data_IF_797905988089
#
_entry.id   IF_797905988089
#
_cell.length_a   1.000
_cell.length_b   1.000
_cell.length_c   1.000
_cell.angle_alpha   90.00
_cell.angle_beta   90.00
_cell.angle_gamma   90.00
#
_symmetry.space_group_name_H-M   'P 1'
#
loop_
_entity.id
_entity.type
_entity.pdbx_description
1 polymer ?
#
# COMPACT_ATOMS: atom_id res chain seq x y z
N UNK A 1 3.06 14.99 -3.04
CA UNK A 1 3.20 13.99 -2.11
C UNK A 1 2.81 13.09 -3.55
N UNK A 2 3.64 12.43 -3.90
CA UNK A 2 3.51 11.26 -4.40
C UNK A 2 2.20 10.50 -4.75
N UNK A 3 1.23 10.57 -5.12
CA UNK A 3 -0.07 9.74 -5.40
C UNK A 3 -0.06 8.20 -4.92
N UNK A 4 -0.57 8.18 -3.72
CA UNK A 4 -0.29 6.95 -3.44
C UNK A 4 -1.62 6.57 -3.98
N UNK A 5 -1.45 5.07 -4.58
CA UNK A 5 -2.28 4.58 -5.10
C UNK A 5 -2.29 3.12 -4.89
N UNK A 6 -3.43 2.76 -4.59
CA UNK A 6 -4.02 1.06 -4.35
C UNK A 6 -4.68 0.72 -5.32
N UNK A 7 -4.28 -0.65 -5.89
CA UNK A 7 -4.59 -1.30 -6.62
C UNK A 7 -5.28 -2.19 -6.88
N UNK A 8 -6.44 -2.74 -7.43
CA UNK A 8 -7.18 -4.33 -6.50
C UNK A 8 -7.79 -4.77 -7.75
N UNK A 9 -7.86 -6.04 -8.26
CA UNK A 9 -7.47 -6.79 -9.35
C UNK A 9 -8.59 -7.92 -8.98
N UNK A 10 -9.10 -8.43 -10.14
CA UNK A 10 -9.96 -10.04 -9.49
C UNK A 10 -10.86 -9.84 -10.59
N UNK A 11 -11.61 -11.52 -10.73
CA UNK A 11 -12.25 -11.80 -11.88
C UNK A 11 -13.92 -10.96 -11.53
N UNK A 12 -14.64 -11.09 -12.73
CA UNK A 12 -16.07 -10.36 -11.98
C UNK A 12 -16.41 -11.06 -11.52
N UNK A 13 -17.44 -10.83 -10.23
CA UNK A 13 -18.13 -11.53 -9.38
C UNK A 13 -16.96 -12.58 -8.13
N UNK A 14 -15.62 -11.91 -8.19
CA UNK A 14 -14.59 -12.08 -7.07
C UNK A 14 -15.08 -11.02 -5.49
N UNK A 15 -15.84 -10.30 -5.87
CA UNK A 15 -16.78 -9.80 -4.82
C UNK A 15 -15.77 -8.07 -4.60
N UNK A 16 -14.93 -7.90 -5.42
CA UNK A 16 -14.01 -6.76 -5.28
C UNK A 16 -14.99 -5.40 -4.49
N UNK A 17 -15.80 -5.02 -5.66
CA UNK A 17 -16.95 -3.90 -5.33
C UNK A 17 -17.85 -4.14 -4.14
N UNK A 18 -17.96 -5.53 -3.42
CA UNK A 18 -18.56 -5.83 -2.04
C UNK A 18 -17.73 -5.47 -0.96
N UNK A 19 -16.22 -5.65 -1.33
CA UNK A 19 -15.03 -5.73 -0.57
C UNK A 19 -15.10 -4.42 -0.14
N UNK A 20 -15.12 -3.46 -1.18
CA UNK A 20 -14.76 -2.13 -1.08
C UNK A 20 -16.08 -1.23 -0.39
N UNK A 21 -17.38 -2.05 -0.89
CA UNK A 21 -18.74 -0.99 0.48
C UNK A 21 -18.50 -1.51 1.53
N UNK A 22 -17.82 -3.02 2.41
CA UNK A 22 -17.76 -3.41 3.69
C UNK A 22 -16.33 -3.05 4.24
N UNK A 23 -15.35 -2.52 3.49
CA UNK A 23 -13.98 -1.47 3.97
C UNK A 23 -14.70 -0.42 4.04
N UNK A 24 -15.59 -0.03 3.32
CA UNK A 24 -15.21 1.56 3.87
C UNK A 24 -15.75 2.28 5.01
N UNK A 25 -17.19 0.97 4.85
CA UNK A 25 -18.21 1.21 5.66
C UNK A 25 -17.85 0.94 7.11
N UNK A 26 -17.10 -0.24 7.29
CA UNK A 26 -16.58 -0.76 8.55
C UNK A 26 -15.14 0.23 9.22
N UNK A 27 -14.50 1.21 8.34
CA UNK A 27 -13.57 1.90 8.07
C UNK A 27 -13.90 3.30 8.91
N UNK A 28 -15.15 3.75 7.76
CA UNK A 28 -15.68 4.84 8.22
C UNK A 28 -16.60 5.38 9.88
N UNK A 29 -17.08 3.80 9.65
CA UNK A 29 -17.20 3.70 11.81
C UNK A 29 -16.41 3.72 12.83
N UNK A 30 -15.33 3.77 12.39
CA UNK A 30 -13.88 3.57 13.15
C UNK A 30 -13.34 2.15 13.81
N UNK A 31 -12.34 1.77 13.46
CA UNK A 31 -11.64 0.60 13.03
C UNK A 31 -10.17 0.51 14.10
N UNK A 32 -10.23 0.62 15.28
CA UNK A 32 -9.03 0.50 16.08
C UNK A 32 -8.32 1.89 16.32
N UNK A 33 -9.19 2.67 16.12
CA UNK A 33 -8.55 4.31 16.13
C UNK A 33 -8.41 4.94 14.93
N UNK A 34 -8.58 4.04 13.76
CA UNK A 34 -8.49 4.46 12.66
C UNK A 34 -9.89 4.70 11.75
N UNK A 35 -9.95 5.78 10.75
CA UNK A 35 -11.06 6.15 10.51
C UNK A 35 -10.46 6.76 9.04
N UNK A 36 -11.68 5.88 7.93
CA UNK A 36 -11.40 6.39 6.56
C UNK A 36 -12.31 7.57 5.99
N UNK A 37 -12.22 8.29 5.87
CA UNK A 37 -13.06 9.25 5.05
C UNK A 37 -12.42 9.36 3.38
N UNK A 38 -13.83 10.39 2.47
CA UNK A 38 -13.71 10.44 1.37
C UNK A 38 -14.64 12.12 1.19
N UNK A 39 -14.55 12.32 -0.17
CA UNK A 39 -15.62 13.37 -0.87
C UNK A 39 -17.06 13.34 -0.43
N UNK A 40 -17.81 14.00 -0.16
CA UNK A 40 -18.89 13.91 0.63
C UNK A 40 -20.31 13.24 -0.46
N UNK A 41 -19.80 13.73 -2.15
CA UNK A 41 -20.58 13.00 -2.90
C UNK A 41 -20.50 11.12 -3.54
N UNK A 42 -19.09 10.82 -3.02
CA UNK A 42 -18.48 9.63 -2.71
C UNK A 42 -18.75 8.74 -1.66
N UNK A 43 -18.89 9.84 -0.36
CA UNK A 43 -19.04 8.84 0.83
C UNK A 43 -20.87 8.77 0.56
N UNK A 44 -21.95 9.77 0.38
CA UNK A 44 -22.97 9.24 0.27
C UNK A 44 -23.49 8.21 -0.92
N UNK A 45 -22.37 8.09 -2.02
CA UNK A 45 -23.04 7.18 -3.27
C UNK A 45 -22.58 5.54 -2.04
N UNK A 46 -21.57 5.62 -1.67
CA UNK A 46 -20.74 4.96 -1.17
C UNK A 46 -22.12 4.11 -0.12
N UNK A 47 -22.24 5.02 0.90
CA UNK A 47 -23.65 4.57 1.83
C UNK A 47 -24.59 4.20 1.02
N UNK A 48 -25.00 5.03 0.20
CA UNK A 48 -26.33 4.25 -0.59
C UNK A 48 -26.16 2.74 -1.03
N UNK A 49 -24.87 2.58 -1.09
CA UNK A 49 -24.87 1.28 -2.02
C UNK A 49 -24.67 0.17 -1.00
N UNK A 50 -24.34 0.62 0.10
CA UNK A 50 -23.73 -0.29 1.49
C UNK A 50 -25.68 -0.92 1.85
N UNK A 51 -26.33 0.71 2.15
CA UNK A 51 -27.65 0.09 2.68
C UNK A 51 -28.84 -0.63 1.68
N UNK A 52 -28.39 -0.72 0.34
CA UNK A 52 -28.50 -1.78 -0.91
C UNK A 52 -28.28 -3.06 -0.51
N UNK A 53 -27.27 -3.17 -0.17
CA UNK A 53 -26.31 -4.29 0.04
C UNK A 53 -26.55 -5.06 2.11
N UNK A 54 -27.02 -4.15 2.53
CA UNK A 54 -27.77 -4.65 3.62
C UNK A 54 -29.46 -4.85 3.38
N UNK A 55 -29.65 -4.47 2.35
CA UNK A 55 -31.29 -4.80 2.25
C UNK A 55 -31.66 -6.06 1.54
N UNK A 56 -32.04 -6.99 2.68
CA UNK A 56 -32.40 -8.67 2.37
C UNK A 56 -33.35 -8.86 1.37
N UNK A 57 -34.55 -7.70 1.98
CA UNK A 57 -35.53 -7.81 0.58
C UNK A 57 -35.61 -7.71 -0.66
N UNK A 58 -34.77 -6.91 -0.87
CA UNK A 58 -33.49 -6.76 -2.74
C UNK A 58 -33.57 -8.26 -3.20
N UNK A 59 -33.06 -9.33 -2.20
CA UNK A 59 -32.88 -10.82 -2.59
C UNK A 59 -31.50 -10.77 -3.10
N UNK A 60 -31.10 -11.41 -4.56
CA UNK A 60 -29.87 -10.87 -5.46
C UNK A 60 -29.66 -9.39 -5.98
N UNK A 61 -30.92 -8.79 -5.80
CA UNK A 61 -30.56 -8.00 -6.41
C UNK A 61 -29.91 -6.46 -5.04
N UNK A 62 -29.60 -6.66 -4.29
CA UNK A 62 -29.04 -6.15 -3.40
C UNK A 62 -27.67 -6.21 -3.97
N UNK A 63 -26.85 -7.02 -4.80
CA UNK A 63 -25.45 -7.13 -4.73
C UNK A 63 -25.04 -6.47 -5.76
N UNK A 64 -23.68 -5.07 -6.17
CA UNK A 64 -23.66 -4.41 -7.16
C UNK A 64 -23.21 -5.41 -7.91
N UNK A 65 -23.81 -4.62 -9.49
CA UNK A 65 -23.62 -5.66 -10.78
C UNK A 65 -22.00 -5.49 -10.68
N UNK A 66 -21.94 -6.16 -12.29
CA UNK A 66 -20.06 -6.20 -12.50
C UNK A 66 -19.60 -4.97 -12.79
N UNK A 67 -18.78 -4.73 -11.97
CA UNK A 67 -17.56 -3.60 -12.65
C UNK A 67 -17.31 -3.25 -14.28
N UNK A 68 -17.87 -2.98 -15.22
CA UNK A 68 -17.33 -3.09 -16.77
C UNK A 68 -16.01 -2.13 -16.67
N UNK A 69 -16.07 -1.10 -16.15
CA UNK A 69 -15.11 0.33 -16.30
C UNK A 69 -14.48 0.27 -15.14
N UNK A 70 -13.38 0.69 -14.79
CA UNK A 70 -12.58 1.25 -13.96
C UNK A 70 -12.97 2.21 -13.11
N UNK A 71 -12.95 2.27 -11.15
CA UNK A 71 -13.68 3.25 -10.66
C UNK A 71 -12.15 3.56 -9.63
N UNK A 72 -12.19 4.57 -9.34
CA UNK A 72 -11.35 5.51 -8.82
C UNK A 72 -11.91 6.22 -7.08
N UNK A 73 -11.75 5.88 -6.58
CA UNK A 73 -11.97 6.76 -5.19
C UNK A 73 -11.00 7.11 -4.88
N UNK A 74 -11.16 8.48 -4.00
CA UNK A 74 -10.34 8.92 -3.14
C UNK A 74 -10.26 8.61 -1.72
N UNK A 75 -9.62 8.48 -0.61
CA UNK A 75 -9.91 8.21 0.66
C UNK A 75 -8.68 8.60 1.31
N UNK A 76 -8.61 9.21 2.58
CA UNK A 76 -7.99 9.80 3.90
C UNK A 76 -7.99 9.01 4.96
N UNK A 77 -7.10 8.40 5.00
CA UNK A 77 -7.18 7.64 6.69
C UNK A 77 -6.97 8.50 7.59
N UNK A 78 -7.17 8.74 8.94
CA UNK A 78 -6.81 9.14 9.79
C UNK A 78 -6.97 8.31 10.64
N UNK A 79 -6.32 8.54 12.04
CA UNK A 79 -6.12 8.52 13.47
C UNK A 79 -6.45 9.23 14.47
N UNK A 80 -7.65 8.96 15.50
CA UNK A 80 -7.72 9.71 16.31
C UNK A 80 -8.16 11.19 15.54
N UNK A 81 -8.73 11.62 14.62
CA UNK A 81 -8.80 12.25 13.62
C UNK A 81 -7.95 13.26 13.00
N UNK A 82 -6.80 12.66 13.29
CA UNK A 82 -5.45 13.29 12.60
C UNK A 82 -5.17 12.38 11.65
N UNK A 83 -4.80 13.21 10.42
CA UNK A 83 -4.43 12.60 9.08
C UNK A 83 -3.20 11.95 8.98
N UNK A 84 -3.38 10.72 8.54
CA UNK A 84 -1.68 9.86 8.24
C UNK A 84 -1.60 9.86 6.71
N UNK A 85 -2.08 9.78 5.61
CA UNK A 85 -2.43 9.26 4.53
C UNK A 85 -3.70 9.40 3.33
N UNK A 86 -3.38 9.80 2.50
CA UNK A 86 -4.59 10.07 1.90
C UNK A 86 -3.99 9.21 0.63
N UNK A 87 -4.94 8.29 -0.15
CA UNK A 87 -4.59 7.22 -1.45
C UNK A 87 -5.52 7.21 -2.00
N UNK A 88 -5.12 6.41 -3.34
CA UNK A 88 -6.26 6.33 -4.45
C UNK A 88 -6.81 4.93 -4.42
N UNK A 89 -8.05 4.52 -4.47
CA UNK A 89 -8.17 3.15 -4.33
C UNK A 89 -8.75 2.94 -5.90
N UNK A 90 -7.92 2.11 -6.87
CA UNK A 90 -8.64 2.09 -8.16
C UNK A 90 -8.82 0.43 -8.34
N UNK A 91 -10.64 -0.08 -8.69
CA UNK A 91 -10.80 -0.52 -8.85
C UNK A 91 -10.94 -1.13 -9.87
N UNK A 92 -10.24 -2.26 -10.88
CA UNK A 92 -10.29 -2.67 -12.11
C UNK A 92 -11.11 -3.66 -12.96
N UNK A 93 -11.49 -3.37 -13.99
CA UNK A 93 -12.34 -4.06 -14.41
C UNK A 93 -12.52 -5.50 -14.70
N UNK A 94 -13.51 -6.48 -13.97
CA UNK A 94 -13.00 -7.63 -13.86
C UNK A 94 -13.00 -8.87 -14.98
N UNK A 95 -13.06 -8.42 -16.32
CA UNK A 95 -12.92 -9.06 -17.67
C UNK A 95 -11.67 -8.39 -17.99
N UNK A 96 -10.95 -6.92 -17.62
CA UNK A 96 -10.24 -6.43 -18.00
C UNK A 96 -9.14 -7.54 -18.43
N UNK A 97 -8.50 -8.23 -17.57
CA UNK A 97 -7.75 -9.70 -18.15
C UNK A 97 -7.78 -10.03 -18.72
N UNK A 98 -8.92 -10.60 -19.73
CA UNK A 98 -9.70 -11.77 -19.96
C UNK A 98 -10.07 -11.04 -21.93
N UNK A 99 -10.19 -9.52 -22.15
CA UNK A 99 -9.77 -8.98 -23.04
C UNK A 99 -8.77 -9.28 -25.02
N UNK A 100 -9.09 -10.35 -25.30
CA UNK A 100 -7.87 -10.74 -26.29
C UNK A 100 -7.48 -9.16 -27.17
N UNK A 101 -8.34 -8.21 -27.32
CA UNK A 101 -7.67 -7.10 -28.03
C UNK A 101 -7.49 -5.68 -27.17
N UNK A 102 -6.88 -6.25 -26.14
CA UNK A 102 -6.77 -4.49 -25.34
C UNK A 102 -5.87 -4.35 -25.00
N UNK A 103 -4.77 -4.21 -26.32
CA UNK A 103 -3.50 -3.81 -26.13
C UNK A 103 -3.35 -2.70 -25.41
N UNK A 104 -3.76 -1.72 -25.57
CA UNK A 104 -4.42 -0.04 -24.63
C UNK A 104 -4.56 -0.54 -23.16
N UNK A 105 -5.74 -1.33 -23.21
CA UNK A 105 -5.98 -1.73 -21.64
C UNK A 105 -4.83 -2.52 -20.45
N UNK A 106 -4.00 -3.33 -21.68
CA UNK A 106 -3.11 -3.86 -20.83
C UNK A 106 -1.73 -2.90 -20.35
N UNK A 107 -1.20 -1.85 -21.45
CA UNK A 107 -0.79 -1.16 -21.15
C UNK A 107 -0.91 0.11 -19.90
N UNK A 108 -2.28 0.45 -20.07
CA UNK A 108 -2.73 0.77 -18.66
C UNK A 108 -2.83 0.29 -17.87
N UNK A 109 -3.16 -0.72 -17.70
CA UNK A 109 -2.79 -1.65 -15.89
C UNK A 109 -1.78 -1.58 -15.62
N UNK A 110 -0.65 -2.49 -16.85
CA UNK A 110 0.79 -2.18 -16.81
C UNK A 110 1.14 -0.71 -15.35
N UNK A 111 0.89 0.21 -16.01
CA UNK A 111 1.58 1.66 -15.82
C UNK A 111 0.88 2.12 -14.26
N UNK A 112 -0.52 1.75 -14.15
CA UNK A 112 -1.39 1.36 -12.93
C UNK A 112 -0.35 0.68 -11.49
N UNK A 113 -0.03 -0.70 -11.99
CA UNK A 113 0.47 -1.69 -10.92
C UNK A 113 1.62 -0.70 -11.06
N UNK A 114 2.39 -0.49 -11.67
CA UNK A 114 3.68 0.41 -11.90
C UNK A 114 3.76 1.61 -10.61
N UNK A 115 2.83 2.04 -10.81
CA UNK A 115 2.91 3.50 -9.65
C UNK A 115 1.94 3.07 -8.58
N UNK A 116 1.45 1.77 -8.31
CA UNK A 116 0.82 1.21 -7.20
C UNK A 116 1.46 1.39 -5.82
N UNK A 117 1.23 1.66 -4.69
CA UNK A 117 1.94 1.64 -3.54
C UNK A 117 1.75 0.03 -2.81
N UNK A 118 0.75 -0.38 -3.18
CA UNK A 118 0.28 -1.89 -2.67
C UNK A 118 -0.99 -2.22 -4.21
N UNK A 119 -0.71 -3.39 -4.27
CA UNK A 119 -1.81 -4.48 -5.21
C UNK A 119 -2.51 -5.62 -4.34
N UNK A 120 -3.95 -5.33 -4.65
CA UNK A 120 -4.93 -6.46 -4.33
C UNK A 120 -5.44 -7.64 -5.36
N UNK A 121 -5.12 -8.49 -5.00
CA UNK A 121 -6.48 -9.60 -5.60
C UNK A 121 -7.00 -10.46 -5.29
N UNK A 122 -7.95 -10.10 -5.81
CA UNK A 122 -9.40 -11.27 -5.15
C UNK A 122 -9.17 -12.32 -6.09
N UNK A 123 -9.45 -13.22 -4.80
CA UNK A 123 -9.61 -14.52 -4.99
C UNK A 123 -10.93 -15.03 -4.34
N UNK A 124 -12.32 -15.42 -5.22
CA UNK A 124 -13.55 -15.78 -4.96
C UNK A 124 -13.59 -17.13 -3.87
N UNK A 125 -13.60 -17.24 -2.61
CA UNK A 125 -13.05 -17.85 -1.69
C UNK A 125 -14.54 -19.53 -1.89
N UNK A 126 -15.53 -18.91 -2.93
CA UNK A 126 -16.67 -20.35 -3.18
C UNK A 126 -15.78 -20.94 -4.10
N UNK A 127 -14.34 -20.97 -4.76
CA UNK A 127 -13.70 -22.21 -5.34
C UNK A 127 -12.84 -23.05 -4.65
N UNK A 128 -13.00 -22.65 -3.49
CA UNK A 128 -11.88 -23.20 -2.29
C UNK A 128 -13.49 -24.11 -1.51
N UNK A 129 -14.16 -24.16 -1.90
CA UNK A 129 -15.65 -24.98 -1.45
C UNK A 129 -15.52 -26.54 -1.77
N UNK A 130 -15.71 -27.62 -1.04
CA UNK A 130 -15.30 -28.51 -0.81
C UNK A 130 -14.15 -29.75 -0.45
N UNK A 131 -14.08 -30.80 -0.54
CA UNK A 131 -12.73 -31.56 -0.08
C UNK A 131 -12.14 -31.96 -1.09
N UNK A 132 -11.89 -31.90 -2.28
CA UNK A 132 -11.43 -32.54 -3.21
C UNK A 132 -10.52 -30.74 -3.84
N UNK A 133 -9.24 -30.98 -3.22
CA UNK A 133 -7.73 -29.96 -3.66
C UNK A 133 -7.83 -30.08 -5.09
N UNK A 134 -7.76 -30.90 -6.04
CA UNK A 134 -7.74 -31.02 -7.24
C UNK A 134 -8.59 -29.90 -8.25
N UNK A 135 -10.00 -30.33 -7.44
CA UNK A 135 -11.25 -30.03 -7.98
C UNK A 135 -10.79 -28.61 -7.99
N UNK A 136 -10.73 -27.52 -6.80
CA UNK A 136 -10.07 -26.43 -6.08
C UNK A 136 -9.27 -25.96 -6.84
N UNK A 137 -8.03 -26.13 -7.04
CA UNK A 137 -7.21 -25.57 -8.19
C UNK A 137 -7.74 -25.50 -9.50
N UNK A 138 -8.17 -26.78 -9.90
CA UNK A 138 -8.31 -26.34 -11.37
C UNK A 138 -9.24 -25.22 -11.54
N UNK A 139 -10.70 -24.89 -10.48
CA UNK A 139 -11.39 -24.06 -10.54
C UNK A 139 -10.82 -22.55 -10.47
N UNK A 140 -9.82 -22.58 -9.43
CA UNK A 140 -9.07 -21.32 -9.70
C UNK A 140 -8.41 -21.03 -10.75
N UNK A 141 -7.57 -22.31 -11.28
CA UNK A 141 -6.90 -21.81 -12.84
C UNK A 141 -7.84 -21.42 -13.48
N UNK A 142 -9.18 -21.91 -14.22
CA UNK A 142 -10.32 -21.58 -14.82
C UNK A 142 -10.49 -20.23 -14.71
N UNK A 143 -10.98 -20.03 -13.90
CA UNK A 143 -11.96 -18.37 -13.38
C UNK A 143 -10.73 -17.18 -13.36
N UNK A 144 -9.20 -17.35 -13.10
CA UNK A 144 -8.84 -16.20 -12.11
C UNK A 144 -7.29 -16.99 -12.58
N UNK A 145 -6.42 -17.81 -11.90
CA UNK A 145 -4.94 -17.55 -11.89
C UNK A 145 -4.42 -17.34 -13.32
N UNK A 146 -5.09 -18.14 -14.33
CA UNK A 146 -4.02 -18.28 -15.73
C UNK A 146 -4.01 -16.92 -16.18
N UNK A 147 -4.91 -15.87 -16.15
CA UNK A 147 -4.75 -14.80 -17.03
C UNK A 147 -4.21 -13.93 -15.64
N UNK A 148 -4.32 -13.87 -14.53
CA UNK A 148 -3.20 -13.27 -13.51
C UNK A 148 -1.83 -13.62 -14.05
N UNK A 149 -1.48 -14.99 -14.25
CA UNK A 149 0.03 -15.56 -13.96
C UNK A 149 0.13 -14.87 -15.38
N UNK A 150 -0.35 -15.03 -16.20
CA UNK A 150 0.19 -14.78 -17.45
C UNK A 150 0.10 -13.02 -17.99
N UNK A 151 -0.36 -12.35 -16.90
CA UNK A 151 -0.35 -10.94 -17.04
C UNK A 151 0.84 -10.44 -16.55
N UNK A 152 0.70 -11.23 -14.92
CA UNK A 152 2.30 -11.08 -14.25
C UNK A 152 4.11 -11.10 -14.96
N UNK A 153 3.44 -12.30 -15.40
CA UNK A 153 4.61 -12.93 -16.06
C UNK A 153 5.17 -12.01 -17.34
N UNK A 154 4.26 -11.39 -18.00
CA UNK A 154 4.54 -10.09 -19.05
C UNK A 154 5.02 -9.12 -18.36
N UNK A 155 4.22 -8.82 -16.95
CA UNK A 155 4.65 -7.66 -16.97
C UNK A 155 5.96 -7.22 -15.99
N UNK A 156 6.33 -8.73 -15.09
CA UNK A 156 7.67 -8.86 -15.18
C UNK A 156 9.01 -8.48 -15.43
N UNK A 157 8.59 -9.29 -16.67
CA UNK A 157 9.71 -8.69 -18.29
C UNK A 157 10.14 -7.21 -18.40
N UNK A 158 9.20 -6.54 -18.39
CA UNK A 158 8.53 -5.11 -18.98
C UNK A 158 8.71 -4.24 -17.48
N UNK A 159 8.68 -4.04 -16.42
CA UNK A 159 8.93 -3.58 -15.36
C UNK A 159 9.49 -4.03 -14.17
N UNK A 160 10.18 -5.21 -14.08
CA UNK A 160 10.79 -5.94 -13.51
C UNK A 160 10.01 -6.38 -11.71
N UNK A 161 9.86 -5.31 -11.14
CA UNK A 161 9.06 -5.59 -9.55
C UNK A 161 7.68 -5.77 -9.51
N UNK A 162 7.49 -6.13 -8.72
CA UNK A 162 5.77 -5.97 -7.92
C UNK A 162 5.83 -5.07 -6.98
N UNK A 163 4.51 -4.07 -6.60
CA UNK A 163 4.24 -3.85 -5.19
C UNK A 163 4.14 -4.77 -4.41
N UNK A 164 4.13 -4.23 -3.29
CA UNK A 164 3.82 -5.20 -2.15
C UNK A 164 2.17 -5.95 -2.43
N UNK A 165 1.99 -7.03 -2.48
CA UNK A 165 0.65 -7.78 -2.81
C UNK A 165 0.10 -8.87 -1.69
N UNK A 166 -1.37 -8.03 -1.86
CA UNK A 166 -1.96 -9.44 -0.95
C UNK A 166 -3.20 -10.28 -1.90
N UNK A 167 -3.12 -11.67 -1.78
CA UNK A 167 -4.39 -12.46 -2.30
C UNK A 167 -5.27 -12.05 -1.40
N UNK A 168 -6.54 -11.58 -1.41
CA UNK A 168 -7.73 -11.21 -0.65
C UNK A 168 -8.84 -12.68 -0.82
N UNK A 169 -8.58 -13.51 0.13
CA UNK A 169 -9.53 -14.65 -0.18
C UNK A 169 -11.22 -14.10 0.09
N UNK A 170 -11.67 -13.84 -0.77
CA UNK A 170 -13.36 -12.68 -0.81
C UNK A 170 -14.02 -14.11 -0.29
N UNK A 171 -15.57 -13.64 0.43
CA UNK A 171 -16.29 -14.81 0.54
C UNK A 171 -15.52 -15.92 1.75
N UNK A 172 -14.82 -15.81 2.25
CA UNK A 172 -14.05 -16.51 3.19
C UNK A 172 -15.03 -17.55 3.92
N UNK A 173 -16.47 -16.75 4.09
CA UNK A 173 -17.59 -17.29 5.55
C UNK A 173 -17.81 -18.81 4.58
N UNK A 174 -17.57 -19.06 2.79
CA UNK A 174 -18.20 -19.98 2.57
C UNK A 174 -17.01 -21.15 2.30
N UNK A 175 -16.10 -21.01 2.85
CA UNK A 175 -14.89 -22.24 2.24
C UNK A 175 -13.79 -22.17 3.62
N UNK A 176 -14.18 -21.54 4.74
CA UNK A 176 -13.48 -21.81 5.98
C UNK A 176 -13.68 -23.03 7.07
N UNK A 177 -14.79 -23.89 6.57
CA UNK A 177 -14.83 -24.96 7.32
C UNK A 177 -14.76 -26.03 6.31
N UNK A 178 -14.53 -25.51 4.72
CA UNK A 178 -13.89 -26.73 3.89
C UNK A 178 -12.58 -26.75 3.66
N UNK A 179 -11.71 -25.76 4.22
CA UNK A 179 -10.39 -25.61 3.71
C UNK A 179 -9.39 -24.92 4.70
N UNK A 180 -8.44 -25.51 5.13
CA UNK A 180 -7.45 -25.23 6.15
C UNK A 180 -6.66 -24.12 5.97
N UNK A 181 -5.62 -23.41 6.72
CA UNK A 181 -4.93 -22.33 6.57
C UNK A 181 -3.54 -22.94 5.36
N UNK A 182 -3.47 -24.35 5.66
CA UNK A 182 -2.46 -24.89 4.91
C UNK A 182 -3.00 -25.21 3.80
N UNK A 183 -3.76 -25.74 3.61
CA UNK A 183 -4.42 -26.14 2.06
C UNK A 183 -4.90 -24.66 1.41
N UNK A 184 -5.15 -23.12 2.19
CA UNK A 184 -5.47 -22.17 1.36
C UNK A 184 -3.34 -21.91 0.70
N UNK A 185 -2.75 -22.27 1.53
CA UNK A 185 -1.36 -22.00 1.26
C UNK A 185 -0.61 -22.90 0.18
N UNK A 186 -0.67 -23.65 0.29
CA UNK A 186 -0.72 -24.93 -1.23
C UNK A 186 -1.95 -24.41 -2.40
N UNK A 187 -2.67 -24.48 -2.14
CA UNK A 187 -3.84 -24.35 -3.69
C UNK A 187 -3.22 -22.39 -3.91
N UNK A 188 -3.06 -21.83 -2.64
CA UNK A 188 -2.50 -20.15 -3.93
C UNK A 188 -1.59 -20.18 -4.43
N UNK A 189 -0.24 -21.02 -3.66
CA UNK A 189 0.98 -21.10 -4.28
C UNK A 189 1.27 -21.33 -5.29
N UNK A 190 0.59 -23.11 -5.65
CA UNK A 190 0.66 -23.23 -6.76
C UNK A 190 -0.63 -22.59 -8.06
N UNK A 191 -1.79 -22.39 -7.84
CA UNK A 191 -2.05 -21.18 -8.40
C UNK A 191 -2.00 -20.01 -8.94
N UNK A 192 -1.21 -19.68 -8.18
CA UNK A 192 -0.57 -17.85 -8.30
C UNK A 192 1.60 -18.45 -8.76
N UNK A 193 1.55 -19.01 -8.79
CA UNK A 193 3.05 -19.06 -9.19
C UNK A 193 4.35 -18.12 -9.60
N UNK A 194 3.59 -17.24 -10.74
CA UNK A 194 4.41 -15.97 -10.63
C UNK A 194 4.55 -15.26 -9.72
N UNK A 195 4.15 -14.99 -7.92
CA UNK A 195 3.82 -14.65 -7.41
C UNK A 195 5.14 -14.87 -6.30
N UNK A 196 5.61 -16.31 -5.80
CA UNK A 196 6.22 -17.31 -5.05
C UNK A 196 7.60 -17.39 -5.52
N UNK A 197 7.98 -17.73 -7.22
CA UNK A 197 9.10 -17.90 -7.91
C UNK A 197 10.13 -16.84 -7.29
N UNK A 198 11.18 -17.41 -7.21
CA UNK A 198 12.58 -16.55 -6.88
C UNK A 198 13.16 -15.95 -8.44
N UNK A 199 13.58 -14.74 -8.18
CA UNK A 199 14.02 -13.94 -9.38
C UNK A 199 15.31 -14.73 -9.66
N UNK A 200 15.88 -15.09 -10.87
CA UNK A 200 17.17 -15.25 -11.00
C UNK A 200 18.09 -14.45 -10.98
N UNK A 201 17.97 -13.24 -11.10
CA UNK A 201 19.03 -11.98 -10.99
C UNK A 201 18.65 -11.34 -9.79
N UNK A 202 19.12 -11.58 -8.48
CA UNK A 202 18.88 -10.81 -7.48
C UNK A 202 18.51 -9.73 -7.19
N UNK A 203 17.53 -9.29 -7.49
CA UNK A 203 16.99 -8.11 -7.30
C UNK A 203 17.36 -7.28 -5.81
N UNK A 204 17.62 -6.44 -5.84
CA UNK A 204 17.72 -5.15 -4.61
C UNK A 204 16.49 -5.20 -3.57
N UNK A 205 15.49 -5.74 -4.49
CA UNK A 205 14.00 -5.26 -3.85
C UNK A 205 13.17 -6.47 -3.57
N UNK A 206 13.04 -7.05 -2.51
CA UNK A 206 11.99 -8.41 -1.99
C UNK A 206 10.82 -8.29 -2.64
N UNK A 207 10.24 -9.65 -3.06
CA UNK A 207 8.73 -9.79 -3.27
C UNK A 207 8.34 -9.96 -1.77
N UNK A 208 7.46 -9.09 -1.66
CA UNK A 208 6.39 -9.40 -0.34
C UNK A 208 4.69 -9.27 -0.79
N UNK A 209 4.28 -10.72 -0.46
CA UNK A 209 3.07 -10.89 -0.50
C UNK A 209 2.44 -11.77 0.79
N UNK A 210 0.91 -11.33 0.71
CA UNK A 210 0.14 -12.12 2.03
C UNK A 210 -0.91 -12.63 1.09
N UNK A 211 -1.80 -13.66 2.15
CA UNK A 211 -2.74 -14.15 1.96
C UNK A 211 -3.86 -13.57 3.03
N UNK A 212 -5.05 -12.89 2.67
CA UNK A 212 -5.90 -12.19 3.91
C UNK A 212 -7.00 -12.86 3.72
N UNK A 213 -7.30 -13.77 4.36
CA UNK A 213 -8.93 -14.43 4.37
C UNK A 213 -10.21 -13.19 4.85
N UNK A 214 -10.88 -12.87 3.85
CA UNK A 214 -11.70 -11.58 4.10
C UNK A 214 -13.27 -12.23 3.60
N UNK A 215 -14.02 -11.05 4.64
CA UNK A 215 -15.86 -11.15 3.70
C UNK A 215 -16.46 -10.14 4.51
N UNK A 216 -17.54 -10.02 4.06
CA UNK A 216 -18.24 -8.87 4.47
C UNK A 216 -19.40 -9.38 5.17
N UNK A 217 -19.49 -10.63 5.26
CA UNK A 217 -21.08 -11.51 5.81
C UNK A 217 -20.72 -12.78 6.01
N UNK A 218 -21.88 -13.40 6.80
CA UNK A 218 -21.94 -14.76 7.11
C UNK A 218 -23.09 -14.88 6.02
N UNK A 219 -22.83 -16.09 5.34
CA UNK A 219 -24.32 -16.20 4.27
C UNK A 219 -25.13 -15.83 3.50
N UNK A 220 -24.56 -14.38 3.14
CA UNK A 220 -25.30 -13.26 2.54
C UNK A 220 -25.71 -13.35 1.24
N UNK A 221 -25.32 -14.17 0.35
CA UNK A 221 -25.38 -15.24 -0.74
C UNK A 221 -26.28 -16.46 -1.14
N UNK A 222 -26.78 -17.08 -0.20
CA UNK A 222 -27.59 -17.78 -0.07
C UNK A 222 -28.62 -17.73 -0.19
N UNK A 223 -29.42 -19.15 -1.22
CA UNK A 223 -30.77 -19.00 -1.56
C UNK A 223 -32.04 -18.42 -0.98
N UNK A 224 -31.94 -18.22 0.22
CA UNK A 224 -32.77 -17.16 0.68
C UNK A 224 -32.34 -15.34 1.52
N UNK A 225 -30.97 -15.37 1.04
CA UNK A 225 -30.22 -14.00 0.87
C UNK A 225 -30.68 -13.58 2.48
N UNK A 226 -30.47 -14.54 3.67
CA UNK A 226 -31.11 -14.21 5.17
C UNK A 226 -29.85 -13.61 6.10
N UNK A 227 -28.60 -13.70 4.98
CA UNK A 227 -27.14 -13.41 5.59
C UNK A 227 -26.96 -12.11 6.00
N UNK A 228 -26.29 -11.80 7.03
CA UNK A 228 -25.78 -10.34 7.87
C UNK A 228 -24.64 -10.17 7.48
N UNK A 229 -24.33 -8.63 7.17
CA UNK A 229 -23.20 -7.77 7.03
C UNK A 229 -22.23 -7.87 8.35
N UNK A 230 -21.91 -9.50 8.28
CA UNK A 230 -20.70 -8.70 9.46
C UNK A 230 -19.17 -9.37 8.66
N UNK A 231 -18.62 -8.34 8.92
CA UNK A 231 -17.28 -8.06 7.98
C UNK A 231 -16.12 -8.55 8.83
N UNK A 232 -15.62 -9.78 8.64
CA UNK A 232 -14.25 -10.02 9.07
C UNK A 232 -13.01 -9.82 8.29
N UNK A 233 -12.21 -9.23 9.12
CA UNK A 233 -10.79 -9.08 8.66
C UNK A 233 -10.52 -8.09 7.35
N UNK A 234 -11.53 -7.20 6.72
CA UNK A 234 -11.43 -6.37 5.97
C UNK A 234 -10.50 -5.16 6.29
N UNK A 235 -10.43 -4.52 7.10
CA UNK A 235 -9.78 -3.86 7.48
C UNK A 235 -8.26 -4.10 7.41
N UNK A 236 -7.58 -5.18 7.26
CA UNK A 236 -6.46 -5.84 7.52
C UNK A 236 -5.40 -5.48 6.07
N UNK A 237 -6.82 -5.85 5.21
CA UNK A 237 -5.81 -5.14 3.60
C UNK A 237 -5.34 -3.55 3.84
N UNK A 238 -6.40 -2.84 4.21
CA UNK A 238 -6.32 -1.76 4.12
C UNK A 238 -4.76 -1.54 4.93
N UNK A 239 -4.30 -1.70 6.28
CA UNK A 239 -3.31 -1.55 7.14
C UNK A 239 -2.25 -2.00 6.67
N UNK A 240 -2.26 -3.57 5.85
CA UNK A 240 -1.51 -3.81 5.45
C UNK A 240 -0.50 -2.62 3.97
N UNK A 241 -1.89 -1.99 3.17
CA UNK A 241 -1.21 -1.42 2.26
C UNK A 241 -0.58 0.14 3.04
N UNK A 242 -1.33 0.52 3.69
CA UNK A 242 -0.82 1.60 4.65
C UNK A 242 0.62 1.48 5.32
N UNK A 243 0.72 0.17 5.90
CA UNK A 243 2.54 0.17 6.50
C UNK A 243 3.06 0.04 5.55
N UNK A 244 3.02 -0.56 4.54
CA UNK A 244 3.82 -0.37 3.05
C UNK A 244 4.28 1.20 2.67
N UNK A 245 2.99 2.11 2.54
CA UNK A 245 3.84 3.43 2.22
C UNK A 245 4.45 3.90 3.74
N UNK A 246 4.15 3.74 4.65
CA UNK A 246 4.63 4.06 6.03
C UNK A 246 6.02 3.51 6.10
N UNK A 247 6.62 2.51 5.77
CA UNK A 247 7.95 1.86 5.88
C UNK A 247 8.95 2.55 4.55
N UNK A 248 7.80 2.85 3.35
CA UNK A 248 8.95 3.71 2.46
C UNK A 248 8.94 5.10 2.69
N UNK A 249 7.90 5.83 3.15
CA UNK A 249 8.16 7.04 3.68
C UNK A 249 9.24 7.40 4.80
N UNK A 250 9.43 6.27 5.85
CA UNK A 250 10.04 6.24 7.03
C UNK A 250 11.36 6.19 6.36
N UNK A 251 12.12 5.29 5.21
CA UNK A 251 13.29 5.32 4.33
C UNK A 251 13.56 6.58 3.52
N UNK A 252 12.50 6.98 3.19
CA UNK A 252 13.13 8.47 2.61
C UNK A 252 12.98 9.61 3.53
N UNK A 253 12.18 9.51 4.93
CA UNK A 253 12.94 10.60 5.47
C UNK A 253 14.01 10.14 5.95
N UNK A 254 14.86 9.09 6.43
CA UNK A 254 16.04 8.42 6.85
C UNK A 254 16.97 9.26 6.23
N UNK A 255 16.90 8.99 4.79
CA UNK A 255 17.48 9.66 3.85
C UNK A 255 17.67 10.89 3.89
N UNK A 256 16.53 11.83 3.60
CA UNK A 256 16.83 13.21 4.09
C UNK A 256 17.46 13.68 5.11
N UNK A 257 17.64 12.86 6.38
CA UNK A 257 18.40 13.54 7.43
C UNK A 257 19.68 13.33 7.36
N UNK A 258 20.06 11.82 6.50
CA UNK A 258 21.63 11.64 6.24
C UNK A 258 21.93 12.69 5.40
N UNK A 259 21.21 13.24 4.15
CA UNK A 259 21.70 14.17 3.24
C UNK A 259 22.06 15.11 3.92
N UNK A 260 20.86 15.81 4.94
CA UNK A 260 21.07 17.25 5.11
C UNK A 260 22.15 16.90 6.30
N UNK A 261 22.34 15.89 7.15
CA UNK A 261 23.56 16.01 8.18
C UNK A 261 25.08 16.11 7.30
N UNK A 262 24.92 15.33 5.98
CA UNK A 262 26.29 15.77 5.30
C UNK A 262 26.06 17.14 4.71
N UNK A 263 25.55 17.66 4.61
CA UNK A 263 25.03 19.26 3.89
C UNK A 263 25.67 19.93 5.42
N UNK A 264 25.01 19.97 6.39
CA UNK A 264 25.51 20.26 7.84
C UNK A 264 27.26 20.27 7.83
N UNK A 265 27.63 18.79 7.66
CA UNK A 265 29.20 18.89 7.62
C UNK A 265 30.03 19.60 6.93
N UNK A 266 29.52 19.65 5.83
CA UNK A 266 30.28 20.72 4.54
C UNK A 266 30.29 22.07 4.64
N UNK A 267 29.02 22.76 5.24
CA UNK A 267 28.99 23.91 5.59
C UNK A 267 29.74 24.21 6.94
N UNK A 268 30.40 23.10 8.08
CA UNK A 268 31.24 23.30 9.41
C UNK A 268 32.40 23.58 8.61
N UNK A 269 33.00 22.89 7.44
CA UNK A 269 34.06 22.76 6.91
C UNK A 269 34.41 24.21 6.61
N UNK A 270 33.31 25.06 5.55
CA UNK A 270 33.32 26.07 4.57
C UNK A 270 33.53 27.11 6.33
N UNK A 271 32.44 26.82 6.75
CA UNK A 271 32.68 27.85 8.11
C UNK A 271 34.33 28.07 8.54
N UNK A 272 34.66 27.01 9.15
CA UNK A 272 35.77 26.80 9.55
C UNK A 272 37.18 27.32 8.58
N UNK A 273 37.19 26.87 6.93
CA UNK A 273 38.10 27.85 6.70
C UNK A 273 38.17 29.26 6.10
N UNK A 274 36.65 29.58 6.04
CA UNK A 274 37.02 31.47 5.97
C UNK A 274 37.11 31.90 7.34
N UNK A 275 36.53 31.63 8.68
CA UNK A 275 36.86 32.27 10.02
C UNK A 275 38.52 31.93 9.64
N UNK A 276 38.92 31.14 9.39
CA UNK A 276 40.84 30.96 9.25
C UNK A 276 41.39 31.96 8.05
N UNK A 277 40.81 32.27 7.02
CA UNK A 277 40.90 33.02 6.32
C UNK A 277 40.76 34.65 6.81
N UNK A 278 39.86 34.84 7.64
CA UNK A 278 39.46 36.36 8.48
C UNK A 278 40.48 36.27 9.14
N UNK A 279 40.64 35.09 9.89
CA UNK A 279 41.88 35.39 11.01
C UNK A 279 42.87 35.43 10.67
N UNK A 280 43.13 34.93 9.47
CA UNK A 280 44.89 35.38 9.17
C UNK A 280 44.84 36.97 8.46
N UNK A 281 43.83 37.27 7.83
CA UNK A 281 43.63 38.50 7.08
C UNK A 281 44.30 39.31 8.07
N UNK A 282 43.26 39.16 9.60
CA UNK A 282 42.95 40.39 10.73
C UNK A 282 44.05 40.28 11.19
N UNK A 283 45.02 39.45 11.44
CA UNK A 283 46.44 39.40 12.08
C UNK A 283 47.35 40.04 11.29
N UNK A 284 47.20 40.45 9.99
CA UNK A 284 48.56 40.67 8.70
C UNK A 284 49.02 41.92 9.48
N UNK A 285 50.23 42.44 9.31
CA UNK A 285 50.29 43.94 9.61
C UNK A 285 49.56 45.27 9.12
N UNK A 286 49.86 46.00 9.89
CA UNK A 286 48.82 46.89 9.81
C UNK A 286 48.67 47.96 8.00
N UNK A 287 49.91 47.72 7.62
CA UNK A 287 49.98 48.33 5.48
C UNK A 287 49.48 47.05 4.80
N UNK A 288 49.28 46.25 5.61
CA UNK A 288 48.66 44.88 4.40
C UNK A 288 47.65 44.52 4.75
N UNK A 289 46.61 44.82 6.05
CA UNK A 289 45.21 44.47 6.09
C UNK A 289 44.39 44.59 5.09
N UNK A 290 43.18 44.00 4.49
CA UNK A 290 42.59 44.80 3.79
C UNK A 290 41.02 44.36 4.81
N UNK A 291 40.19 45.86 4.72
CA UNK A 291 39.21 45.62 5.89
C UNK A 291 38.24 45.36 5.03
N UNK A 292 37.83 45.31 3.76
CA UNK A 292 37.20 45.24 2.58
C UNK A 292 36.58 43.57 2.60
N UNK A 293 37.92 42.65 2.62
CA UNK A 293 38.14 41.37 2.58
C UNK A 293 37.65 40.81 4.19
N UNK A 294 38.23 41.31 4.59
CA UNK A 294 37.51 40.64 6.45
C UNK A 294 35.80 41.08 6.31
N UNK A 295 35.14 42.26 6.12
CA UNK A 295 34.02 42.50 6.12
C UNK A 295 33.02 41.36 4.69
N UNK A 296 33.60 41.14 4.04
CA UNK A 296 33.36 40.03 2.76
C UNK A 296 33.34 38.99 3.49
N UNK A 297 34.43 38.25 4.15
CA UNK A 297 34.31 37.25 4.48
C UNK A 297 33.43 36.70 6.11
N UNK A 298 33.01 38.31 6.90
CA UNK A 298 32.46 37.68 7.59
C UNK A 298 30.90 37.77 7.16
N UNK A 299 30.47 38.40 6.14
CA UNK A 299 29.30 38.86 5.42
C UNK A 299 28.86 36.80 5.30
N UNK A 300 29.79 36.66 4.41
CA UNK A 300 30.06 34.91 3.87
C UNK A 300 30.08 33.90 5.00
N UNK A 301 30.83 33.92 6.43
CA UNK A 301 30.59 33.37 7.22
C UNK A 301 28.96 33.36 7.74
N UNK A 302 28.43 34.75 8.16
CA UNK A 302 27.21 34.67 8.55
C UNK A 302 25.77 34.07 7.77
N UNK A 303 26.57 33.91 6.47
CA UNK A 303 25.52 33.51 5.54
C UNK A 303 25.83 31.86 5.70
N UNK A 304 27.02 31.67 5.51
CA UNK A 304 26.95 30.17 6.15
C UNK A 304 26.42 29.67 7.35
N UNK A 305 26.42 30.05 8.44
CA UNK A 305 25.97 29.89 9.79
C UNK A 305 24.57 29.69 9.67
N UNK A 306 23.62 31.29 8.96
CA UNK A 306 22.23 30.96 8.88
C UNK A 306 21.65 29.92 8.00
N UNK A 307 23.01 29.28 6.70
CA UNK A 307 22.12 28.22 5.99
C UNK A 307 22.20 27.07 7.11
N UNK A 308 23.65 26.96 7.89
CA UNK A 308 23.57 25.84 8.54
C UNK A 308 22.23 25.49 9.41
N UNK A 309 21.77 26.78 10.21
CA UNK A 309 20.85 26.56 11.30
C UNK A 309 19.09 26.60 10.72
N UNK A 310 18.99 27.01 9.17
CA UNK A 310 17.95 26.60 8.48
C UNK A 310 17.91 25.16 8.30
N UNK A 311 18.92 24.32 8.05
CA UNK A 311 19.36 22.76 7.11
C UNK A 311 18.78 21.92 8.98
N UNK A 312 19.51 22.48 10.15
CA UNK A 312 18.99 22.14 11.18
C UNK A 312 17.85 21.97 11.76
N UNK A 313 17.05 23.06 11.42
CA UNK A 313 15.50 23.19 11.61
C UNK A 313 15.09 22.11 10.71
N UNK A 314 15.37 21.65 9.89
CA UNK A 314 14.75 20.89 8.37
C UNK A 314 14.93 19.58 9.32
N UNK A 315 16.14 19.32 9.60
CA UNK A 315 16.35 17.79 10.26
C UNK A 315 15.13 17.89 11.36
N UNK A 316 15.25 18.85 12.02
CA UNK A 316 14.41 18.98 13.26
C UNK A 316 12.77 18.35 13.19
N UNK A 317 12.30 18.97 12.26
CA UNK A 317 11.22 18.78 11.55
C UNK A 317 10.77 17.29 10.52
N UNK A 318 11.86 16.96 10.02
CA UNK A 318 12.04 15.40 9.55
C UNK A 318 11.94 14.44 10.56
N UNK A 319 12.54 15.13 11.79
CA UNK A 319 12.48 14.13 13.14
C UNK A 319 11.12 14.03 13.61
N UNK A 320 10.81 14.73 13.71
CA UNK A 320 8.99 15.00 13.85
C UNK A 320 8.40 14.01 13.18
N UNK A 321 8.62 13.97 12.02
CA UNK A 321 7.67 13.50 10.92
C UNK A 321 8.22 11.68 10.95
N UNK A 322 9.00 11.37 11.09
CA UNK A 322 9.93 9.78 11.26
C UNK A 322 9.23 9.41 12.54
N UNK A 323 9.14 10.24 13.89
CA UNK A 323 8.95 9.62 15.28
C UNK A 323 7.42 9.20 15.49
N UNK A 324 6.49 10.07 14.56
CA UNK A 324 5.22 9.73 14.35
C UNK A 324 4.92 9.03 12.88
N UNK A 325 5.24 8.94 12.00
CA UNK A 325 5.43 7.70 11.18
C UNK A 325 5.93 6.41 11.89
N UNK A 326 6.73 5.86 12.62
CA UNK A 326 7.21 5.26 13.88
C UNK A 326 6.08 4.77 14.55
N UNK A 327 5.48 5.18 15.06
CA UNK A 327 4.27 5.13 15.73
C UNK A 327 3.45 4.55 14.97
N UNK A 328 2.80 5.43 14.09
CA UNK A 328 1.85 4.49 13.19
C UNK A 328 2.10 3.31 12.85
N UNK A 329 3.23 3.03 12.65
CA UNK A 329 3.97 1.41 12.35
C UNK A 329 3.77 0.79 13.08
N UNK A 330 3.88 1.04 14.21
CA UNK A 330 3.92 0.02 15.49
C UNK A 330 2.23 -0.23 16.02
N UNK A 331 1.46 0.61 15.60
CA UNK A 331 0.19 0.26 15.91
C UNK A 331 -0.15 -0.55 14.71
N UNK A 332 -0.01 -0.26 13.25
CA UNK A 332 -0.89 -1.51 12.52
C UNK A 332 0.19 -2.84 12.24
N UNK A 333 1.46 -2.92 12.55
CA UNK A 333 2.22 -4.29 13.11
C UNK A 333 1.43 -4.78 14.38
N UNK A 334 0.59 -4.28 15.25
CA UNK A 334 -0.30 -5.51 16.18
C UNK A 334 -0.91 -5.71 15.19
N UNK A 335 -1.68 -5.03 14.59
CA UNK A 335 -2.96 -6.00 13.66
C UNK A 335 -2.61 -6.38 12.72
N UNK A 336 -2.01 -6.04 12.07
CA UNK A 336 -1.09 -6.95 10.93
C UNK A 336 -0.62 -8.70 11.58
N UNK A 337 -0.15 -8.81 12.72
CA UNK A 337 -0.12 -10.05 13.32
C UNK A 337 -1.20 -11.02 12.57
N UNK A 338 -2.42 -10.26 12.96
CA UNK A 338 -3.70 -11.45 12.33
C UNK A 338 -3.10 -12.21 11.41
N UNK A 339 -2.76 -11.86 10.14
CA UNK A 339 -2.12 -11.98 9.04
C UNK A 339 -1.66 -13.33 8.99
N UNK A 340 -2.30 -14.50 8.46
CA UNK A 340 -1.54 -15.71 8.96
C UNK A 340 -0.32 -16.31 7.90
N UNK A 341 -0.40 -15.46 7.14
CA UNK A 341 -0.06 -16.31 5.95
C UNK A 341 1.21 -14.77 5.07
N UNK A 342 2.21 -14.37 5.14
CA UNK A 342 3.21 -13.55 4.74
C UNK A 342 4.36 -14.56 4.00
N UNK A 343 4.85 -13.71 2.77
CA UNK A 343 6.06 -14.38 2.24
C UNK A 343 6.75 -13.51 2.14
N UNK A 344 8.24 -14.00 1.67
CA UNK A 344 9.13 -12.77 1.13
C UNK A 344 9.80 -13.67 0.30
N UNK A 345 10.39 -13.16 -1.38
CA UNK A 345 10.83 -13.89 -2.40
C UNK A 345 10.34 -15.44 -1.74
N UNK A 346 8.68 -15.58 -2.07
CA UNK A 346 8.55 -17.16 -2.22
C UNK A 346 8.29 -17.61 -0.88
N UNK A 347 9.39 -17.60 0.42
CA UNK A 347 9.73 -18.27 1.61
C UNK A 347 8.22 -17.01 3.01
N UNK A 348 7.71 -18.43 3.27
CA UNK A 348 6.64 -18.02 4.31
C UNK A 348 7.66 -17.41 5.60
N UNK A 349 6.93 -16.65 5.75
CA UNK A 349 7.63 -15.79 7.07
C UNK A 349 6.79 -15.91 8.46
N UNK A 350 6.93 -16.11 9.57
CA UNK A 350 6.67 -16.19 10.88
C UNK A 350 6.92 -14.78 11.11
N UNK A 351 6.24 -14.65 11.83
CA UNK A 351 6.89 -13.10 12.77
C UNK A 351 6.94 -11.70 12.05
N UNK A 352 6.36 -11.66 10.88
CA UNK A 352 6.97 -10.83 9.92
C UNK A 352 6.97 -9.06 10.65
N UNK A 353 5.46 -9.14 10.61
CA UNK A 353 4.97 -7.91 11.56
C UNK A 353 5.43 -7.26 12.98
#
# INVERSE_FOLDING_TARGET
MADTTFTILGTTGSGKTCYLLGMYYEMCAGKEGYTLTTDDDKDVRLQRLYDRLSDKSLGADRFPAGTDNMSEYEFNLEYGYEPIVSFKWVDYAGNALRLKNAVKYFADLKKIISSSSSLFICLDGSLLMGNDIRKKKRAISDKCSRDINKFFSDYKKDNGMLPPTAILITKYDKCKNDTTPKEIEEIVRESFSAFFEKDIVESTSKKILSIIPVSIGLNIDNTDYSGNLEPINIYLSIFWGIYFVLDKKIKELKKDIDSNNDKIKNLDKQISERKKERDDEADSFFLWRDDKKINSLTSTINFLEKTKNETAMTINKINTQLVVSKEYIQRLRKELKKIPLVFIDGEKRENFF
#
